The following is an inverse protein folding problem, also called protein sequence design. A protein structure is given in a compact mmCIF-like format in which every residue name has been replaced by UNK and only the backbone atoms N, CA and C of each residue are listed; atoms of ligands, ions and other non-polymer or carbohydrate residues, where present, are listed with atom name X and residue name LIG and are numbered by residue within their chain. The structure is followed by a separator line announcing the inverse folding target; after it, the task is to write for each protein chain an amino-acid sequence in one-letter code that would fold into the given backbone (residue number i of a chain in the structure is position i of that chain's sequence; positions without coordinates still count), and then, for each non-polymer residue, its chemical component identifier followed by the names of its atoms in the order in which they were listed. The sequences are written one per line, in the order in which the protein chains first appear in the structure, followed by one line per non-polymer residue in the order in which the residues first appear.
data_IF_783428425185
#
_entry.id   IF_783428425185
#
_cell.length_a   1.000
_cell.length_b   1.000
_cell.length_c   1.000
_cell.angle_alpha   90.00
_cell.angle_beta   90.00
_cell.angle_gamma   90.00
#
_symmetry.space_group_name_H-M   'P 1'
#
loop_
_entity.id
_entity.type
_entity.pdbx_description
1 polymer ?
#
# COMPACT_ATOMS: atom_id res chain seq x y z
N UNK A 1 3.08 -5.78 -14.50
CA UNK A 1 3.82 -5.46 -13.34
C UNK A 1 3.11 -5.91 -12.37
N UNK A 2 1.95 -5.35 -11.68
CA UNK A 2 1.46 -5.88 -11.04
C UNK A 2 1.08 -7.73 -10.64
N UNK A 3 0.97 -8.05 -12.22
CA UNK A 3 0.75 -9.83 -12.56
C UNK A 3 1.65 -9.95 -12.20
N UNK A 4 2.70 -9.83 -12.57
CA UNK A 4 4.22 -10.42 -11.98
C UNK A 4 4.52 -10.65 -10.28
N UNK A 5 3.76 -9.25 -9.95
CA UNK A 5 4.09 -9.47 -8.53
C UNK A 5 3.23 -10.44 -7.73
N UNK A 6 1.90 -10.53 -7.90
CA UNK A 6 1.17 -11.46 -7.61
C UNK A 6 1.77 -12.76 -7.62
N UNK A 7 2.10 -13.01 -9.13
CA UNK A 7 2.53 -14.13 -9.57
C UNK A 7 3.94 -14.52 -8.72
N UNK A 8 4.91 -14.18 -8.34
CA UNK A 8 5.73 -13.88 -7.02
C UNK A 8 5.26 -14.20 -5.85
N UNK A 9 4.58 -13.77 -5.69
CA UNK A 9 3.85 -14.21 -4.04
C UNK A 9 3.05 -14.91 -4.04
N UNK A 10 2.49 -15.54 -4.95
CA UNK A 10 1.88 -17.05 -4.87
C UNK A 10 3.00 -18.00 -5.22
N UNK A 11 4.17 -17.90 -5.31
CA UNK A 11 4.73 -18.86 -5.99
C UNK A 11 5.85 -19.41 -4.60
N UNK A 12 5.94 -19.04 -3.71
CA UNK A 12 6.43 -20.07 -2.67
C UNK A 12 5.08 -19.50 -1.56
N UNK A 13 4.72 -20.35 -0.09
CA UNK A 13 3.76 -20.16 1.02
C UNK A 13 4.76 -19.95 2.04
N UNK A 14 4.60 -19.04 2.75
CA UNK A 14 5.25 -17.98 3.43
C UNK A 14 4.42 -17.68 4.52
N UNK A 15 4.98 -17.62 5.98
CA UNK A 15 3.84 -17.07 7.01
C UNK A 15 3.77 -15.69 7.38
N UNK A 16 4.91 -14.49 6.77
CA UNK A 16 4.55 -13.46 6.37
C UNK A 16 5.42 -12.80 5.11
N UNK A 17 4.56 -12.09 4.65
CA UNK A 17 5.21 -11.72 3.36
C UNK A 17 4.93 -10.24 3.42
N UNK A 18 5.99 -9.45 2.95
CA UNK A 18 6.28 -8.23 2.98
C UNK A 18 7.01 -8.05 1.73
N UNK A 19 5.95 -6.98 0.95
CA UNK A 19 5.80 -6.39 -0.68
C UNK A 19 7.10 -4.76 -0.11
N UNK A 20 7.89 -4.61 -0.91
CA UNK A 20 8.77 -3.85 -0.42
C UNK A 20 9.40 -3.04 -1.68
N UNK A 21 8.71 -1.90 -2.22
CA UNK A 21 9.45 -1.07 -4.01
C UNK A 21 8.85 0.11 -3.27
N UNK A 22 9.78 1.20 -4.80
CA UNK A 22 8.70 2.34 -4.75
C UNK A 22 7.79 1.92 -6.09
N UNK A 23 6.75 2.19 -5.26
CA UNK A 23 5.60 2.22 -6.30
C UNK A 23 4.89 3.41 -6.95
N UNK A 24 5.95 4.53 -6.60
CA UNK A 24 5.36 5.83 -7.07
C UNK A 24 3.71 6.53 -7.03
N UNK A 25 3.23 5.72 -5.75
CA UNK A 25 1.35 5.88 -5.53
C UNK A 25 1.36 6.69 -4.77
N UNK A 26 0.48 7.61 -4.90
CA UNK A 26 0.03 8.59 -3.44
C UNK A 26 -1.29 7.87 -2.91
N UNK A 27 -1.37 7.35 -1.81
CA UNK A 27 -2.68 7.23 -1.48
C UNK A 27 -2.90 8.11 -0.15
N UNK A 28 -4.47 8.81 -0.70
CA UNK A 28 -4.58 9.62 0.51
C UNK A 28 -4.95 8.63 1.91
N UNK A 29 -5.48 9.58 3.01
CA UNK A 29 -6.28 9.20 4.15
C UNK A 29 -7.30 8.76 4.06
N UNK A 30 -7.97 7.36 4.47
CA UNK A 30 -9.35 6.87 4.45
C UNK A 30 -10.44 7.51 4.27
N UNK A 31 -10.51 7.35 2.83
CA UNK A 31 -11.88 7.89 2.20
C UNK A 31 -13.34 7.25 2.44
N UNK A 32 -13.12 5.83 2.01
CA UNK A 32 -14.37 5.19 2.68
C UNK A 32 -14.18 3.84 3.15
N UNK A 33 -13.25 3.90 4.42
CA UNK A 33 -13.22 2.61 5.30
C UNK A 33 -12.70 1.18 4.73
N UNK A 34 -11.97 1.41 3.76
CA UNK A 34 -10.86 0.67 3.61
C UNK A 34 -9.89 0.14 4.25
N UNK A 35 -10.54 -0.93 5.03
CA UNK A 35 -9.40 -1.43 6.45
C UNK A 35 -8.10 -2.11 6.01
N UNK A 36 -7.50 -1.47 5.07
CA UNK A 36 -6.10 -1.84 4.19
C UNK A 36 -5.38 -0.68 4.54
N UNK A 37 -5.80 0.80 4.59
CA UNK A 37 -5.12 2.13 4.39
C UNK A 37 -5.38 2.16 5.92
N UNK A 38 -4.10 2.92 6.67
CA UNK A 38 -4.15 3.45 7.97
C UNK A 38 -4.33 4.67 7.94
N UNK A 39 -4.86 5.44 8.60
CA UNK A 39 -4.95 7.07 8.44
C UNK A 39 -3.96 8.37 8.77
N UNK A 40 -2.57 7.54 8.25
CA UNK A 40 -1.74 8.54 8.28
C UNK A 40 -1.31 8.63 6.88
N UNK A 41 -1.88 8.40 5.95
CA UNK A 41 -1.59 8.40 4.42
C UNK A 41 -0.86 9.58 4.19
N UNK A 42 -0.54 10.10 3.18
CA UNK A 42 0.32 11.64 3.03
C UNK A 42 0.19 11.80 1.55
N UNK A 43 -0.62 13.06 1.29
CA UNK A 43 -1.25 13.69 0.23
C UNK A 43 -2.61 12.95 -1.07
N UNK A 44 -2.86 13.66 -1.44
CA UNK A 44 -3.85 13.26 -2.37
C UNK A 44 -3.26 12.10 -2.99
N UNK A 45 -4.96 11.41 -3.31
CA UNK A 45 -4.77 10.12 -4.17
C UNK A 45 -4.69 10.38 -5.72
N UNK A 46 -4.03 9.73 -6.31
CA UNK A 46 -3.26 9.89 -7.60
C UNK A 46 -3.58 8.45 -8.51
N UNK A 47 -3.93 8.28 -9.76
CA UNK A 47 -4.40 6.95 -10.75
C UNK A 47 -3.42 5.93 -10.46
N UNK A 48 -2.59 6.24 -9.89
CA UNK A 48 -1.71 4.86 -9.14
C UNK A 48 -1.78 4.67 -8.14
N UNK A 49 -2.48 5.26 -7.46
CA UNK A 49 -2.96 5.13 -6.04
C UNK A 49 -3.75 4.45 -5.95
N UNK A 50 -4.74 4.52 -6.66
CA UNK A 50 -6.44 3.96 -7.06
C UNK A 50 -5.94 2.05 -7.64
N UNK A 51 -4.63 2.51 -8.41
CA UNK A 51 -4.73 1.05 -9.18
C UNK A 51 -3.77 0.10 -8.01
N UNK A 52 -2.72 0.80 -6.90
CA UNK A 52 -2.18 0.05 -5.87
C UNK A 52 -3.17 -0.44 -4.72
N UNK A 53 -4.60 0.52 -4.87
CA UNK A 53 -5.39 0.06 -3.48
C UNK A 53 -6.27 -1.34 -4.01
N UNK A 54 -6.46 -0.87 -5.33
CA UNK A 54 -6.88 -2.30 -5.93
C UNK A 54 -6.45 -3.79 -5.91
N UNK A 55 -5.24 -3.28 -6.18
CA UNK A 55 -4.04 -4.62 -6.20
C UNK A 55 -4.36 -4.89 -4.57
N UNK A 56 -4.33 -4.42 -3.43
CA UNK A 56 -3.84 -4.61 -2.69
C UNK A 56 -5.10 -5.15 -1.59
N UNK A 57 -6.11 -4.58 -2.31
CA UNK A 57 -7.91 -5.13 -1.95
C UNK A 57 -7.81 -6.65 -2.36
N UNK A 58 -7.51 -7.00 -3.62
CA UNK A 58 -7.08 -8.42 -4.25
C UNK A 58 -6.30 -9.60 -3.84
N UNK A 59 -5.46 -8.72 -3.22
CA UNK A 59 -4.10 -9.62 -2.86
C UNK A 59 -4.09 -9.67 -0.99
N UNK A 60 -5.45 -9.21 -0.42
CA UNK A 60 -5.47 -9.18 1.24
C UNK A 60 -4.08 -8.35 1.88
N UNK A 61 -3.53 -7.04 1.10
CA UNK A 61 -2.24 -6.40 1.51
C UNK A 61 -2.46 -5.85 2.15
N UNK A 62 -2.16 -5.23 3.44
CA UNK A 62 -2.47 -3.83 4.12
C UNK A 62 -0.88 -2.99 3.84
N UNK A 63 -0.96 -1.44 3.24
CA UNK A 63 -0.52 -0.34 3.44
C UNK A 63 0.30 -0.02 5.35
N UNK A 64 1.17 -0.86 5.44
CA UNK A 64 1.89 -0.85 6.66
C UNK A 64 2.40 0.86 6.72
N UNK A 65 2.80 1.71 5.63
CA UNK A 65 3.20 2.84 5.79
C UNK A 65 2.87 3.84 6.25
N UNK A 66 1.48 3.54 6.41
CA UNK A 66 0.36 4.64 6.61
C UNK A 66 -0.67 4.47 7.95
N UNK A 67 -0.04 3.50 8.68
CA UNK A 67 -0.36 3.07 9.98
C UNK A 67 0.33 3.75 11.06
N UNK A 68 1.23 4.29 10.85
CA UNK A 68 1.95 5.21 11.90
C UNK A 68 2.52 6.61 11.19
N UNK A 69 2.15 7.52 12.25
CA UNK A 69 2.37 8.59 12.91
C UNK A 69 3.70 9.53 11.83
N UNK A 70 3.92 9.92 11.14
CA UNK A 70 5.19 10.56 10.40
C UNK A 70 5.24 11.99 10.71
N UNK A 71 6.41 12.39 11.25
CA UNK A 71 6.17 13.74 11.82
C UNK A 71 6.02 14.71 10.15
N UNK A 72 5.69 15.34 9.56
CA UNK A 72 5.39 16.33 8.62
C UNK A 72 6.46 16.99 7.77
N UNK A 73 7.89 17.23 8.49
CA UNK A 73 9.27 17.28 8.14
C UNK A 73 9.94 16.06 7.86
N UNK A 74 9.52 14.87 8.48
CA UNK A 74 10.53 13.61 7.66
C UNK A 74 9.40 12.57 7.33
N UNK A 75 9.05 12.78 6.05
CA UNK A 75 8.38 11.57 4.94
C UNK A 75 9.20 10.21 4.63
N UNK A 76 10.27 10.06 5.11
CA UNK A 76 11.03 9.32 4.52
C UNK A 76 11.10 8.47 6.05
N UNK A 77 11.05 7.33 5.70
CA UNK A 77 11.84 6.31 6.58
C UNK A 77 10.79 5.14 6.71
#
# INVERSE_FOLDING_TARGET
MYEDISRAMHSSKTHYTVLMGDFNAKLDTIENGELKVGKFGIGKRNQRGQQLADFMEKEGLFMMNSFFQKRPHRKWT
#
